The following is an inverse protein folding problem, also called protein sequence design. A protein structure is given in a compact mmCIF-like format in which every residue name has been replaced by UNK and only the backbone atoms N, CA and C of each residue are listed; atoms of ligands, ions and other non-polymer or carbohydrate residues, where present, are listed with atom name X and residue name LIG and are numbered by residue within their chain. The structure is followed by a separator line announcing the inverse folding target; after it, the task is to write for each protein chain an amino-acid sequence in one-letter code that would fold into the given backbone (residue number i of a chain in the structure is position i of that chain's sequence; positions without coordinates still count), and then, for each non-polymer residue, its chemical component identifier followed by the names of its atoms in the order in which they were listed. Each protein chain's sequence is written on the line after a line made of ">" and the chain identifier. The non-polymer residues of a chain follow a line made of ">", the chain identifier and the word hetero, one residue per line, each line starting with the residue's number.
data_IF_190058319146
#
_entry.id   IF_190058319146
#
_cell.length_a   1.000
_cell.length_b   1.000
_cell.length_c   1.000
_cell.angle_alpha   90.00
_cell.angle_beta   90.00
_cell.angle_gamma   90.00
#
_symmetry.space_group_name_H-M   'P 1'
#
loop_
_entity.id
_entity.type
_entity.pdbx_description
1 polymer ?
#
# COMPACT_ATOMS: atom_id res chain seq x y z
N UNK A 1 -27.25 -87.77 23.75
CA UNK A 1 -26.39 -86.81 23.91
C UNK A 1 -25.56 -85.87 23.09
N UNK A 2 -26.44 -84.86 22.61
CA UNK A 2 -26.53 -83.90 21.67
C UNK A 2 -26.28 -82.38 22.34
N UNK A 3 -24.92 -82.40 21.62
CA UNK A 3 -24.20 -81.13 22.51
C UNK A 3 -24.22 -80.10 21.24
N UNK A 4 -25.31 -79.13 21.87
CA UNK A 4 -24.85 -77.74 20.90
C UNK A 4 -24.24 -77.17 20.71
N UNK A 5 -23.27 -76.08 19.76
CA UNK A 5 -22.72 -75.41 19.79
C UNK A 5 -23.67 -74.65 18.51
N UNK A 6 -23.28 -73.32 19.87
CA UNK A 6 -23.44 -71.70 19.54
C UNK A 6 -22.22 -71.28 19.03
N UNK A 7 -22.56 -70.86 17.68
CA UNK A 7 -21.68 -70.08 16.44
C UNK A 7 -21.89 -68.24 17.17
N UNK A 8 -20.75 -67.55 17.51
CA UNK A 8 -20.92 -66.36 17.98
C UNK A 8 -20.78 -65.43 16.83
N UNK A 9 -21.57 -65.22 16.16
CA UNK A 9 -21.12 -64.70 14.93
C UNK A 9 -20.72 -62.38 15.74
N UNK A 10 -19.34 -62.31 15.54
CA UNK A 10 -18.89 -61.03 15.68
C UNK A 10 -19.29 -60.28 14.50
N UNK A 11 -19.94 -59.12 14.77
CA UNK A 11 -19.74 -57.77 13.77
C UNK A 11 -18.98 -56.95 13.82
N UNK A 12 -17.96 -57.32 13.38
CA UNK A 12 -16.84 -55.95 13.03
C UNK A 12 -17.57 -54.40 12.53
N UNK A 13 -17.72 -53.71 13.61
CA UNK A 13 -17.98 -52.20 12.93
C UNK A 13 -16.99 -51.36 12.58
N UNK A 14 -16.82 -51.73 11.26
CA UNK A 14 -15.70 -50.49 10.54
C UNK A 14 -16.17 -48.96 10.84
N UNK A 15 -15.36 -48.11 11.66
CA UNK A 15 -15.94 -46.74 12.11
C UNK A 15 -14.99 -46.32 10.96
N UNK A 16 -15.40 -45.70 9.53
CA UNK A 16 -14.64 -44.66 9.06
C UNK A 16 -15.29 -43.35 8.99
N UNK A 17 -13.32 -43.32 9.56
CA UNK A 17 -12.72 -41.97 9.93
C UNK A 17 -12.50 -40.99 8.15
N UNK A 18 -13.86 -40.33 8.26
CA UNK A 18 -13.61 -39.04 7.16
C UNK A 18 -12.58 -38.28 7.22
N UNK A 19 -11.46 -37.83 6.76
CA UNK A 19 -10.35 -37.14 6.50
C UNK A 19 -11.09 -36.25 5.63
N UNK A 20 -11.17 -34.81 6.45
CA UNK A 20 -11.21 -33.66 5.81
C UNK A 20 -10.51 -32.92 5.20
N UNK A 21 -10.29 -33.28 4.41
CA UNK A 21 -8.71 -32.29 3.20
C UNK A 21 -9.31 -30.57 3.51
N UNK A 22 -8.97 -30.50 4.21
CA UNK A 22 -9.26 -28.47 4.18
C UNK A 22 -8.21 -28.18 3.10
N UNK A 23 -8.74 -27.97 2.23
CA UNK A 23 -8.52 -27.08 1.00
C UNK A 23 -7.56 -25.48 0.84
N UNK A 24 -6.56 -25.33 1.33
CA UNK A 24 -5.97 -24.22 1.54
C UNK A 24 -6.82 -22.82 0.38
N UNK A 25 -7.66 -22.39 1.46
CA UNK A 25 -7.75 -21.06 0.55
C UNK A 25 -7.20 -20.14 0.03
N UNK A 26 -7.14 -20.58 -1.82
CA UNK A 26 -6.53 -19.25 -2.37
C UNK A 26 -6.65 -17.69 -1.91
N UNK A 27 -5.31 -17.51 -1.65
CA UNK A 27 -5.82 -15.79 -1.45
C UNK A 27 -6.11 -15.38 -2.61
N UNK A 28 -6.92 -14.62 -3.12
CA UNK A 28 -8.05 -14.31 -4.34
C UNK A 28 -6.53 -13.19 -4.26
N UNK A 29 -5.62 -13.07 -6.03
CA UNK A 29 -4.87 -12.15 -6.10
C UNK A 29 -5.90 -10.80 -5.80
N UNK A 30 -4.88 -9.90 -5.49
CA UNK A 30 -5.65 -8.62 -5.43
C UNK A 30 -5.76 -8.03 -6.59
N UNK A 31 -7.43 -7.07 -6.66
CA UNK A 31 -7.58 -6.30 -7.49
C UNK A 31 -7.11 -5.40 -8.16
N UNK A 32 -6.07 -4.78 -8.97
CA UNK A 32 -5.75 -3.60 -9.19
C UNK A 32 -6.09 -2.91 -10.25
N UNK A 33 -6.40 -1.20 -9.70
CA UNK A 33 -6.78 -0.71 -10.86
C UNK A 33 -5.80 0.29 -11.21
N UNK A 34 -5.83 0.77 -12.49
CA UNK A 34 -4.38 2.19 -12.77
C UNK A 34 -5.33 3.26 -13.02
N UNK A 35 -5.17 4.39 -12.14
CA UNK A 35 -5.70 5.93 -12.52
C UNK A 35 -5.21 6.60 -13.00
N UNK A 36 -5.39 8.05 -13.50
CA UNK A 36 -4.91 9.27 -13.99
C UNK A 36 -5.49 10.39 -13.21
N UNK A 37 -4.55 11.28 -13.05
CA UNK A 37 -5.22 12.72 -12.70
C UNK A 37 -5.40 13.28 -13.40
N UNK A 38 -6.77 13.61 -13.65
CA UNK A 38 -7.42 14.64 -15.03
C UNK A 38 -6.42 15.87 -14.94
N UNK A 39 -6.27 16.28 -13.93
CA UNK A 39 -5.40 17.74 -14.15
C UNK A 39 -4.39 18.25 -14.69
N UNK A 40 -3.40 17.33 -13.73
CA UNK A 40 -1.83 17.49 -13.85
C UNK A 40 -1.73 16.47 -14.88
N UNK A 41 -2.41 14.82 -14.62
CA UNK A 41 -1.84 13.36 -15.06
C UNK A 41 -1.08 12.66 -15.10
N UNK A 42 -0.86 12.93 -13.32
CA UNK A 42 -0.19 11.80 -12.21
C UNK A 42 -0.75 9.83 -12.77
N UNK A 43 0.42 9.22 -12.66
CA UNK A 43 -0.80 7.96 -12.58
C UNK A 43 0.09 7.28 -11.49
N UNK A 44 -1.05 5.97 -10.99
CA UNK A 44 -0.75 5.09 -10.10
C UNK A 44 -1.60 4.24 -10.06
N UNK A 45 -1.04 2.93 -9.86
CA UNK A 45 -2.13 1.63 -9.52
C UNK A 45 -2.05 1.44 -8.19
N UNK A 46 -3.53 0.89 -7.81
CA UNK A 46 -3.27 0.35 -6.81
C UNK A 46 -4.69 -0.42 -6.28
N UNK A 47 -4.61 -1.04 -5.20
CA UNK A 47 -5.33 -2.79 -5.30
C UNK A 47 -6.73 -1.95 -4.44
N UNK A 48 -7.65 -2.15 -5.14
CA UNK A 48 -9.08 -1.28 -5.09
C UNK A 48 -10.10 -2.07 -4.22
N UNK A 49 -9.46 -3.21 -3.97
CA UNK A 49 -10.41 -4.67 -2.49
C UNK A 49 -9.27 -4.45 -1.21
N UNK A 50 -7.86 -3.62 -1.19
CA UNK A 50 -7.57 -2.78 -0.04
C UNK A 50 -7.82 -1.36 0.38
N UNK A 51 -7.64 -0.52 -0.73
CA UNK A 51 -8.08 0.64 -0.39
C UNK A 51 -9.70 1.33 -1.03
N UNK A 52 -9.78 2.25 -0.20
CA UNK A 52 -11.33 3.05 -0.70
C UNK A 52 -10.98 4.25 -0.81
N UNK A 53 -11.43 5.22 -1.48
CA UNK A 53 -10.99 6.57 -1.83
C UNK A 53 -11.83 7.11 -0.10
N UNK A 54 -11.32 7.93 0.12
CA UNK A 54 -11.85 9.03 1.21
C UNK A 54 -11.41 10.23 0.96
N UNK A 55 -12.38 11.15 1.70
CA UNK A 55 -12.93 12.48 1.80
C UNK A 55 -11.01 13.35 2.33
N UNK A 56 -10.54 14.16 1.33
CA UNK A 56 -9.27 14.78 1.40
C UNK A 56 -9.79 16.16 2.44
N UNK A 57 -8.67 16.74 2.37
CA UNK A 57 -8.33 18.15 2.84
C UNK A 57 -8.98 19.22 1.89
N UNK A 58 -9.63 19.08 0.79
CA UNK A 58 -10.28 20.41 -0.24
C UNK A 58 -8.94 20.36 -1.26
N UNK A 59 -7.52 19.78 -1.35
CA UNK A 59 -6.18 20.19 -1.88
C UNK A 59 -6.86 19.73 -3.41
N UNK A 60 -6.61 20.73 -5.21
CA UNK A 60 -6.85 20.20 -5.83
C UNK A 60 -5.76 19.07 -5.84
N UNK A 61 -6.16 18.24 -7.15
CA UNK A 61 -4.94 17.26 -7.54
C UNK A 61 -4.69 16.29 -6.69
N UNK A 62 -4.81 16.25 -5.31
CA UNK A 62 -4.76 15.16 -4.03
C UNK A 62 -5.88 14.56 -4.21
N UNK A 63 -5.77 12.86 -4.11
CA UNK A 63 -6.63 11.73 -4.17
C UNK A 63 -5.88 10.78 -2.81
N UNK A 64 -6.92 10.51 -1.49
CA UNK A 64 -6.64 10.45 -0.49
C UNK A 64 -7.67 8.73 -0.38
N UNK A 65 -7.09 7.97 0.31
CA UNK A 65 -7.41 6.44 0.38
C UNK A 65 -7.35 6.18 2.05
N UNK A 66 -8.13 5.08 2.37
CA UNK A 66 -7.32 4.55 3.45
C UNK A 66 -8.31 2.85 3.52
N UNK A 67 -7.46 2.28 4.10
CA UNK A 67 -7.66 0.60 4.77
C UNK A 67 -9.20 0.90 4.86
N UNK A 68 -10.07 -0.31 5.41
CA UNK A 68 -11.26 -0.86 5.87
C UNK A 68 -11.61 -0.06 7.69
N UNK A 69 -10.17 -0.53 7.89
CA UNK A 69 -9.49 -0.61 9.38
C UNK A 69 -8.87 0.76 9.83
N UNK A 70 -8.60 1.33 8.88
CA UNK A 70 -7.68 2.93 8.72
C UNK A 70 -6.47 2.71 9.44
N UNK A 71 -5.69 1.38 9.31
CA UNK A 71 -4.47 1.21 9.85
C UNK A 71 -3.38 1.41 8.89
N UNK A 72 -4.08 1.47 7.02
CA UNK A 72 -3.50 2.20 6.55
C UNK A 72 -4.01 3.22 5.82
N UNK A 73 -3.13 4.10 5.45
CA UNK A 73 -3.87 5.00 4.76
C UNK A 73 -3.01 5.87 3.34
N UNK A 74 -3.38 6.38 2.26
CA UNK A 74 -2.45 6.81 1.26
C UNK A 74 -2.54 8.27 0.31
N UNK A 75 -1.89 8.59 -0.07
CA UNK A 75 -1.96 9.85 -0.65
C UNK A 75 -1.46 9.57 -1.63
N UNK A 76 -2.13 10.52 -2.95
CA UNK A 76 -1.54 10.61 -4.40
C UNK A 76 -1.49 11.84 -4.89
N UNK A 77 -0.73 12.80 -5.29
CA UNK A 77 -1.23 14.16 -5.49
C UNK A 77 0.14 15.16 -6.74
N UNK A 78 -0.40 16.46 -6.48
CA UNK A 78 0.50 16.63 -6.96
C UNK A 78 0.34 18.57 -6.89
N UNK A 79 1.32 19.37 -7.14
CA UNK A 79 1.22 20.76 -7.05
C UNK A 79 2.27 21.83 -8.24
N UNK A 80 1.79 22.72 -8.15
CA UNK A 80 2.39 23.39 -9.10
C UNK A 80 3.72 24.08 -8.13
N UNK A 81 4.99 23.92 -8.82
CA UNK A 81 6.03 24.85 -7.46
C UNK A 81 6.38 25.65 -7.82
N UNK A 82 5.28 26.62 -7.55
CA UNK A 82 5.61 28.33 -7.37
C UNK A 82 6.27 29.18 -6.44
N UNK A 83 7.27 27.73 -5.65
CA UNK A 83 8.06 28.50 -5.02
C UNK A 83 9.53 27.98 -5.94
N UNK A 84 9.42 27.62 -6.81
CA UNK A 84 10.97 27.31 -7.43
C UNK A 84 11.70 26.43 -6.55
N UNK A 85 11.17 25.66 -5.71
CA UNK A 85 11.83 24.96 -4.50
C UNK A 85 13.05 23.40 -5.72
N UNK A 86 14.28 23.31 -5.27
CA UNK A 86 14.68 22.15 -5.76
C UNK A 86 14.27 20.95 -4.58
N UNK A 87 14.43 19.89 -5.95
CA UNK A 87 14.37 18.41 -4.60
C UNK A 87 15.13 18.25 -3.55
N UNK A 88 16.16 18.74 -3.25
CA UNK A 88 17.12 19.17 -2.29
C UNK A 88 16.40 20.19 -0.91
N UNK A 89 16.10 20.94 -1.48
CA UNK A 89 15.41 22.44 -0.96
C UNK A 89 14.28 21.60 -0.32
N UNK A 90 13.47 21.05 -0.92
CA UNK A 90 11.67 20.57 -0.68
C UNK A 90 12.12 19.48 0.35
N UNK A 91 13.03 18.62 0.17
CA UNK A 91 13.26 17.45 1.18
C UNK A 91 13.61 17.94 2.29
N UNK A 92 14.66 19.19 2.58
CA UNK A 92 15.16 19.74 3.91
C UNK A 92 13.78 20.74 4.39
N UNK A 93 13.28 21.07 3.90
CA UNK A 93 12.23 21.86 4.37
C UNK A 93 11.10 20.89 4.86
N UNK A 94 10.79 19.50 4.38
CA UNK A 94 10.14 18.88 4.53
C UNK A 94 10.59 17.96 6.34
N UNK A 95 11.40 17.59 6.08
CA UNK A 95 12.17 17.39 7.82
C UNK A 95 12.42 18.39 8.64
N UNK A 96 12.30 19.42 8.39
CA UNK A 96 12.33 20.16 9.64
C UNK A 96 11.12 20.97 9.87
N UNK A 97 10.28 20.98 9.09
CA UNK A 97 9.19 22.02 9.39
C UNK A 97 7.77 20.99 9.37
N UNK A 98 7.68 19.84 8.93
CA UNK A 98 6.37 18.99 9.41
C UNK A 98 6.47 18.08 9.79
N UNK A 99 7.04 18.03 10.51
CA UNK A 99 7.65 16.78 11.84
C UNK A 99 6.92 15.47 11.53
N UNK A 100 7.76 14.60 12.05
CA UNK A 100 7.82 13.03 12.06
C UNK A 100 8.35 12.34 11.10
N UNK A 101 9.64 13.07 10.69
CA UNK A 101 10.41 12.61 9.85
C UNK A 101 11.59 12.07 10.62
N UNK A 102 11.57 11.92 12.27
CA UNK A 102 12.66 12.11 13.23
C UNK A 102 13.34 10.90 12.98
N UNK A 103 12.91 9.61 12.47
CA UNK A 103 13.46 8.32 12.14
C UNK A 103 13.29 8.09 10.98
N UNK A 104 13.84 8.63 10.16
CA UNK A 104 14.04 8.71 8.36
C UNK A 104 15.41 7.67 8.69
N UNK A 105 14.53 6.64 8.36
CA UNK A 105 15.94 5.28 7.76
C UNK A 105 16.82 5.27 6.24
N UNK A 106 15.61 5.64 5.27
CA UNK A 106 15.96 5.48 4.29
C UNK A 106 15.66 6.55 3.32
N UNK A 107 16.77 7.12 2.52
CA UNK A 107 16.60 8.37 1.88
C UNK A 107 17.63 8.39 0.81
N UNK A 108 17.20 7.76 -0.42
CA UNK A 108 17.83 8.01 -1.49
C UNK A 108 16.83 8.82 -2.31
N UNK A 109 17.96 9.78 -3.45
CA UNK A 109 17.69 10.56 -4.31
C UNK A 109 18.07 10.59 -5.97
N UNK A 110 17.83 11.03 -6.57
CA UNK A 110 17.84 11.58 -7.98
C UNK A 110 17.81 12.68 -8.93
N UNK A 111 18.06 13.38 -9.60
CA UNK A 111 18.27 14.39 -9.80
C UNK A 111 16.72 15.37 -9.78
N UNK A 112 15.53 14.77 -10.16
CA UNK A 112 14.32 15.06 -10.14
C UNK A 112 13.38 14.59 -8.87
N UNK A 113 13.81 13.74 -8.38
CA UNK A 113 12.96 12.57 -7.31
C UNK A 113 14.16 12.21 -5.69
N UNK A 114 13.01 12.27 -4.60
CA UNK A 114 13.48 11.36 -3.56
C UNK A 114 12.60 10.83 -3.08
N UNK A 115 13.28 9.95 -2.02
CA UNK A 115 12.71 9.48 -1.07
C UNK A 115 12.61 9.34 0.71
N UNK A 116 11.31 9.55 1.29
CA UNK A 116 11.54 9.76 2.85
C UNK A 116 10.94 8.65 3.56
N UNK A 117 11.40 7.34 4.54
CA UNK A 117 10.83 6.70 4.71
C UNK A 117 11.51 5.87 6.18
N UNK A 118 10.65 5.60 7.23
CA UNK A 118 11.05 5.71 8.42
C UNK A 118 9.88 5.40 9.63
N UNK A 119 10.07 5.74 10.87
CA UNK A 119 9.22 5.39 11.51
C UNK A 119 8.36 5.98 12.00
N UNK A 120 7.04 6.69 12.69
CA UNK A 120 6.31 7.28 13.05
C UNK A 120 5.79 6.41 14.53
N UNK A 121 6.17 6.60 15.63
CA UNK A 121 5.78 5.46 16.45
C UNK A 121 5.34 4.45 16.33
N UNK A 122 4.10 3.72 16.30
CA UNK A 122 3.94 2.20 15.79
C UNK A 122 3.36 2.80 14.49
N UNK A 123 3.72 3.39 13.41
CA UNK A 123 3.64 3.16 11.75
C UNK A 123 5.03 3.36 11.24
N UNK A 124 5.43 2.84 9.79
CA UNK A 124 6.09 3.02 9.13
C UNK A 124 5.36 4.32 8.18
N UNK A 125 6.27 5.12 7.62
CA UNK A 125 5.89 6.08 6.93
C UNK A 125 6.77 5.96 5.69
N UNK A 126 6.24 5.67 3.93
CA UNK A 126 6.90 6.20 3.23
C UNK A 126 6.03 7.52 2.02
N UNK A 127 7.47 8.10 1.55
CA UNK A 127 6.90 9.24 1.13
C UNK A 127 7.83 9.35 -0.44
N UNK A 128 7.67 9.34 -1.42
CA UNK A 128 8.28 9.52 -2.75
C UNK A 128 7.75 11.05 -3.42
N UNK A 129 8.41 11.47 -3.51
CA UNK A 129 8.65 13.10 -4.29
C UNK A 129 9.20 12.99 -5.64
N UNK A 130 8.23 13.08 -6.54
CA UNK A 130 8.97 13.47 -7.95
C UNK A 130 8.67 15.06 -8.67
N UNK A 131 9.88 15.78 -9.14
CA UNK A 131 9.86 16.60 -10.02
C UNK A 131 9.46 16.67 -11.48
N UNK A 132 8.58 17.13 -12.16
CA UNK A 132 8.50 16.79 -13.82
C UNK A 132 8.12 18.14 -14.04
N UNK A 133 7.93 18.41 -15.59
CA UNK A 133 7.95 19.71 -15.94
C UNK A 133 8.87 21.00 -15.95
N UNK A 134 10.33 19.89 -16.03
CA UNK A 134 11.22 21.41 -16.01
C UNK A 134 11.64 21.10 -14.20
N UNK A 135 10.73 21.18 -13.21
CA UNK A 135 10.58 21.15 -11.82
C UNK A 135 9.49 22.17 -12.11
N UNK A 136 9.17 22.56 -12.73
CA UNK A 136 7.89 23.66 -12.23
C UNK A 136 6.61 22.67 -11.50
N UNK A 137 6.26 21.19 -11.69
CA UNK A 137 5.45 20.37 -11.19
C UNK A 137 5.92 19.47 -10.06
N UNK A 138 5.20 19.36 -8.64
CA UNK A 138 5.82 18.45 -8.05
C UNK A 138 4.86 17.25 -7.83
N UNK A 139 4.82 16.14 -7.83
CA UNK A 139 3.98 14.50 -7.51
C UNK A 139 4.54 14.34 -6.14
N UNK A 140 3.57 13.88 -5.73
CA UNK A 140 3.92 13.27 -4.17
C UNK A 140 3.29 11.34 -4.04
N UNK A 141 3.57 10.60 -3.57
CA UNK A 141 2.79 9.44 -3.33
C UNK A 141 3.16 9.04 -1.86
N UNK A 142 2.57 8.77 -1.02
CA UNK A 142 2.79 9.15 0.29
C UNK A 142 1.44 7.80 0.75
N UNK A 143 2.26 7.00 2.20
CA UNK A 143 1.62 6.03 2.39
C UNK A 143 1.76 5.43 3.63
N UNK A 144 1.17 5.41 5.03
CA UNK A 144 1.32 5.01 6.18
C UNK A 144 0.77 4.19 6.55
N UNK A 145 1.54 2.99 7.41
CA UNK A 145 0.56 1.99 7.79
C UNK A 145 1.30 1.37 9.35
N UNK A 146 0.70 0.37 9.76
CA UNK A 146 1.48 0.26 11.01
C UNK A 146 2.34 -0.84 11.03
N UNK A 147 3.38 -0.94 11.91
CA UNK A 147 4.49 -1.77 12.17
C UNK A 147 4.51 -3.16 11.81
N UNK A 148 3.24 -3.12 12.75
CA UNK A 148 2.79 -5.20 13.28
C UNK A 148 2.21 -5.36 11.16
N UNK A 149 2.05 -5.17 10.36
CA UNK A 149 0.99 -5.34 9.12
C UNK A 149 2.15 -5.22 8.36
N UNK A 150 3.47 -5.38 8.33
CA UNK A 150 4.84 -4.79 7.01
C UNK A 150 4.18 -6.21 6.36
N UNK A 151 4.08 -7.03 6.64
CA UNK A 151 4.19 -8.57 5.73
C UNK A 151 3.08 -8.35 4.75
N UNK A 152 2.25 -7.55 5.18
CA UNK A 152 1.01 -7.67 4.51
C UNK A 152 1.28 -6.37 3.11
N UNK A 153 1.92 -4.87 3.56
CA UNK A 153 1.72 -4.07 3.38
C UNK A 153 2.77 -3.61 2.48
N UNK A 154 4.11 -3.90 2.34
CA UNK A 154 5.40 -3.67 2.08
C UNK A 154 5.26 -4.07 0.68
N UNK A 155 4.78 -5.27 0.57
CA UNK A 155 4.59 -5.64 -1.34
C UNK A 155 4.19 -5.11 -2.14
N UNK A 156 2.39 -4.29 -1.04
CA UNK A 156 1.90 -3.46 -1.55
C UNK A 156 2.66 -1.85 -2.35
N UNK A 157 3.50 -1.70 -1.27
CA UNK A 157 3.53 -0.41 -1.60
C UNK A 157 4.88 -0.15 -2.45
N UNK A 158 5.57 -1.29 -2.48
CA UNK A 158 6.48 -1.61 -3.57
C UNK A 158 6.09 -1.48 -4.94
N UNK A 159 5.15 -2.37 -4.92
CA UNK A 159 4.12 -2.35 -6.72
C UNK A 159 3.17 -1.11 -6.66
N UNK A 160 2.78 -0.20 -5.67
CA UNK A 160 1.91 1.09 -5.56
C UNK A 160 3.12 2.21 -6.01
N UNK A 161 4.54 2.20 -5.81
CA UNK A 161 5.47 2.95 -5.75
C UNK A 161 6.22 3.09 -7.25
N UNK A 162 6.56 1.40 -7.62
CA UNK A 162 7.06 1.13 -8.91
C UNK A 162 6.08 1.57 -9.92
N UNK A 163 4.24 1.62 -10.03
CA UNK A 163 3.48 2.12 -10.76
C UNK A 163 3.43 3.86 -10.83
N UNK A 164 3.85 4.42 -9.57
CA UNK A 164 4.00 5.69 -9.67
C UNK A 164 4.64 6.91 -10.84
N UNK A 165 3.38 7.41 -11.30
CA UNK A 165 4.42 8.32 -12.78
C UNK A 165 3.65 9.75 -12.72
N UNK A 166 5.23 10.94 -12.47
CA UNK A 166 4.47 12.30 -12.32
C UNK A 166 3.56 12.64 -13.59
N UNK A 167 3.14 13.62 -13.05
CA UNK A 167 2.17 14.47 -14.09
C UNK A 167 3.70 15.13 -14.90
N UNK A 168 3.00 15.30 -16.39
CA UNK A 168 3.22 15.74 -17.44
C UNK A 168 2.12 16.80 -18.25
N UNK A 169 1.04 17.35 -17.50
CA UNK A 169 0.64 18.66 -17.93
C UNK A 169 1.09 19.76 -17.50
N UNK A 170 2.23 19.98 -17.67
CA UNK A 170 2.94 21.09 -17.44
C UNK A 170 1.82 22.59 -17.76
N UNK A 171 1.69 23.21 -16.83
CA UNK A 171 1.13 24.98 -16.90
C UNK A 171 2.32 25.69 -18.03
N UNK A 172 1.78 26.05 -18.53
CA UNK A 172 2.71 26.49 -19.77
C UNK A 172 2.22 28.63 -19.21
#
# INVERSE_FOLDING_TARGET
>A
MINSIRATIFRSMLVGVALAVALPATAGASRWALQTDPGIGFTYSYPVDVFSPIEGDGKPYFHYFASPSSDAKFLVGGWNNTREQSPEGLKRWLIENVGGYDETTYRPRGRSWFVLSGYRGDSIYYEKVMFSCGGSLVNVFAITYRVDQRSIYDPIVERMEDSFRPGRRCST
#
